data_IF_410938064503
#
_entry.id   IF_410938064503
#
_cell.length_a   1.000
_cell.length_b   1.000
_cell.length_c   1.000
_cell.angle_alpha   90.00
_cell.angle_beta   90.00
_cell.angle_gamma   90.00
#
_symmetry.space_group_name_H-M   'P 1'
#
loop_
_entity.id
_entity.type
_entity.pdbx_description
1 polymer ?
#
# COMPACT_ATOMS: atom_id res chain seq x y z
N UNK A 1 -15.64 -22.88 0.94
CA UNK A 1 -14.39 -21.86 1.61
C UNK A 1 -13.20 -22.69 0.27
N UNK A 2 -12.63 -21.57 -0.86
CA UNK A 2 -11.82 -22.25 -1.67
C UNK A 2 -10.58 -21.99 -1.05
N UNK A 3 -9.64 -23.05 -1.30
CA UNK A 3 -8.40 -23.20 -0.77
C UNK A 3 -7.09 -22.53 -1.51
N UNK A 4 -6.36 -22.50 -1.64
CA UNK A 4 -4.91 -22.45 -2.62
C UNK A 4 -4.73 -23.71 -3.32
N UNK A 5 -4.94 -24.82 -2.35
CA UNK A 5 -4.77 -25.77 -2.60
C UNK A 5 -5.82 -25.83 -4.11
N UNK A 6 -6.55 -25.80 -3.53
CA UNK A 6 -8.24 -25.98 -4.69
C UNK A 6 -7.95 -25.23 -5.92
N UNK A 7 -7.33 -24.31 -6.03
CA UNK A 7 -6.90 -23.10 -6.98
C UNK A 7 -5.82 -24.25 -8.25
N UNK A 8 -5.23 -24.94 -7.02
CA UNK A 8 -3.93 -25.43 -7.99
C UNK A 8 -4.41 -26.59 -8.64
N UNK A 9 -5.35 -27.44 -7.72
CA UNK A 9 -5.95 -28.53 -8.09
C UNK A 9 -6.95 -28.13 -9.71
N UNK A 10 -7.93 -27.49 -9.22
CA UNK A 10 -8.26 -26.75 -10.68
C UNK A 10 -7.46 -26.28 -11.67
N UNK A 11 -6.43 -26.03 -11.39
CA UNK A 11 -5.59 -25.64 -12.95
C UNK A 11 -5.08 -27.06 -13.34
N UNK A 12 -4.75 -27.95 -12.43
CA UNK A 12 -4.41 -29.01 -12.81
C UNK A 12 -5.61 -30.24 -13.39
N UNK A 13 -6.54 -29.64 -13.09
CA UNK A 13 -7.78 -30.11 -14.12
C UNK A 13 -7.99 -29.81 -14.99
N UNK A 14 -7.86 -28.29 -15.54
CA UNK A 14 -7.85 -27.68 -16.60
C UNK A 14 -7.43 -28.28 -17.43
N UNK A 15 -5.62 -28.43 -17.40
CA UNK A 15 -5.09 -28.79 -18.34
C UNK A 15 -5.27 -30.63 -18.41
N UNK A 16 -6.08 -31.11 -18.02
CA UNK A 16 -6.23 -32.99 -18.61
C UNK A 16 -5.55 -33.19 -17.51
N UNK A 17 -4.52 -33.15 -16.48
CA UNK A 17 -3.69 -33.79 -15.50
C UNK A 17 -4.72 -34.72 -14.78
N UNK A 18 -4.49 -36.08 -14.22
CA UNK A 18 -5.23 -36.82 -13.29
C UNK A 18 -4.83 -36.36 -11.87
N UNK A 19 -4.06 -35.85 -11.70
CA UNK A 19 -2.88 -35.53 -10.61
C UNK A 19 -3.63 -34.86 -9.37
N UNK A 20 -3.80 -34.65 -8.29
CA UNK A 20 -4.16 -34.30 -7.67
C UNK A 20 -2.91 -33.66 -6.29
N UNK A 21 -2.97 -32.08 -5.62
CA UNK A 21 -1.98 -32.16 -5.22
C UNK A 21 -2.57 -31.89 -3.93
N UNK A 22 -2.02 -32.42 -2.60
CA UNK A 22 -2.57 -32.27 -1.32
C UNK A 22 -1.61 -30.94 -0.73
N UNK A 23 -2.39 -30.75 0.66
CA UNK A 23 -1.76 -28.99 0.80
C UNK A 23 -0.17 -29.14 1.58
N UNK A 24 -0.29 -30.89 2.28
CA UNK A 24 1.14 -31.18 2.76
C UNK A 24 1.91 -31.20 1.22
N UNK A 25 1.81 -32.12 0.45
CA UNK A 25 2.58 -31.78 -1.10
C UNK A 25 3.00 -30.60 -1.11
N UNK A 26 2.37 -29.89 -1.51
CA UNK A 26 2.07 -28.26 -1.50
C UNK A 26 3.39 -27.14 -1.28
N UNK A 27 2.88 -27.44 0.46
CA UNK A 27 3.92 -27.34 1.40
C UNK A 27 5.26 -27.16 1.24
N UNK A 28 5.49 -28.72 1.13
CA UNK A 28 7.11 -29.55 0.83
C UNK A 28 7.42 -29.78 -0.23
N UNK A 29 6.72 -29.22 -1.33
CA UNK A 29 7.42 -29.58 -2.79
C UNK A 29 7.81 -31.36 -2.90
N UNK A 30 6.69 -32.36 -2.45
CA UNK A 30 7.40 -33.29 -2.99
C UNK A 30 6.74 -33.74 -4.05
N UNK A 31 6.26 -33.33 -4.58
CA UNK A 31 5.43 -33.54 -5.95
C UNK A 31 6.07 -32.75 -7.09
N UNK A 32 6.19 -33.21 -8.31
CA UNK A 32 6.71 -32.73 -9.59
C UNK A 32 5.50 -31.29 -9.80
N UNK A 33 4.63 -31.64 -9.90
CA UNK A 33 2.72 -30.61 -9.71
C UNK A 33 3.38 -29.84 -9.19
N UNK A 34 3.56 -29.76 -7.62
CA UNK A 34 3.77 -28.86 -6.42
C UNK A 34 4.62 -28.00 -6.42
N UNK A 35 6.01 -29.00 -7.24
CA UNK A 35 7.09 -27.74 -7.23
C UNK A 35 6.67 -26.48 -8.25
N UNK A 36 6.26 -26.78 -9.51
CA UNK A 36 6.22 -26.28 -10.41
C UNK A 36 4.96 -25.12 -10.22
N UNK A 37 3.81 -25.50 -9.33
CA UNK A 37 2.70 -24.52 -9.23
C UNK A 37 3.74 -23.86 -8.27
N UNK A 38 4.52 -23.90 -6.73
CA UNK A 38 4.85 -23.01 -6.22
C UNK A 38 5.60 -22.03 -7.05
N UNK A 39 6.46 -22.38 -7.72
CA UNK A 39 7.25 -21.33 -9.11
C UNK A 39 6.65 -20.41 -9.19
N UNK A 40 5.04 -20.41 -9.80
CA UNK A 40 4.40 -19.79 -10.15
C UNK A 40 3.01 -19.21 -9.46
N UNK A 41 2.58 -19.74 -8.62
CA UNK A 41 1.03 -19.62 -7.89
C UNK A 41 0.98 -17.95 -7.81
N UNK A 42 2.08 -17.50 -6.83
CA UNK A 42 2.04 -16.19 -6.40
C UNK A 42 2.39 -15.33 -7.24
N UNK A 43 3.38 -15.36 -8.26
CA UNK A 43 3.90 -14.27 -9.31
C UNK A 43 2.47 -14.39 -10.48
N UNK A 44 1.94 -14.94 -10.50
CA UNK A 44 0.29 -15.00 -11.18
C UNK A 44 -0.58 -14.34 -10.69
N UNK A 45 -0.99 -14.73 -9.40
CA UNK A 45 -1.76 -13.59 -8.45
C UNK A 45 -1.33 -12.52 -8.58
N UNK A 46 -0.44 -12.25 -8.42
CA UNK A 46 0.56 -10.80 -7.79
C UNK A 46 0.11 -10.52 -9.53
N UNK A 47 0.48 -10.70 -10.48
CA UNK A 47 -0.17 -9.78 -11.38
C UNK A 47 -0.65 -9.85 -12.28
N UNK A 48 -1.93 -10.74 -11.74
CA UNK A 48 -3.42 -10.61 -12.29
C UNK A 48 -4.12 -9.22 -11.40
N UNK A 49 -3.76 -9.26 -10.12
CA UNK A 49 -3.76 -8.42 -9.04
C UNK A 49 -3.20 -6.95 -9.62
N UNK A 50 -2.43 -6.55 -10.17
CA UNK A 50 -1.68 -5.46 -11.11
C UNK A 50 -2.46 -4.66 -12.04
N UNK A 51 -2.98 -5.85 -12.58
CA UNK A 51 -3.73 -5.59 -14.23
C UNK A 51 -4.74 -4.73 -13.88
N UNK A 52 -5.71 -4.83 -12.57
CA UNK A 52 -6.63 -3.54 -12.62
C UNK A 52 -7.37 -3.35 -11.41
N UNK A 53 -7.94 -2.18 -10.62
CA UNK A 53 -7.82 -2.16 -9.24
C UNK A 53 -9.11 -2.68 -9.06
N UNK A 54 -9.00 -3.97 -8.61
CA UNK A 54 -10.14 -4.69 -8.06
C UNK A 54 -10.65 -4.58 -7.02
N UNK A 55 -12.00 -4.51 -6.91
CA UNK A 55 -12.24 -4.12 -5.35
C UNK A 55 -12.18 -5.14 -4.29
N UNK A 56 -12.03 -6.16 -4.52
CA UNK A 56 -11.71 -7.40 -3.60
C UNK A 56 -10.08 -7.21 -2.94
N UNK A 57 -9.03 -6.40 -3.73
CA UNK A 57 -8.04 -5.68 -3.53
C UNK A 57 -7.72 -4.17 -2.71
N UNK A 58 -8.60 -3.17 -3.23
CA UNK A 58 -8.38 -2.22 -2.98
C UNK A 58 -8.22 -1.50 -1.72
N UNK A 59 -7.35 -0.92 -1.52
CA UNK A 59 -6.97 -0.86 0.15
C UNK A 59 -6.63 0.87 0.14
N UNK A 60 -6.74 1.99 1.29
CA UNK A 60 -7.11 2.71 1.63
C UNK A 60 -6.38 2.79 2.88
N UNK A 61 -4.79 3.82 2.91
CA UNK A 61 -4.52 3.91 3.70
C UNK A 61 -3.64 5.37 4.18
N UNK A 62 -3.43 5.44 5.21
CA UNK A 62 -3.03 6.56 5.41
C UNK A 62 -1.03 6.37 4.68
N UNK A 63 0.38 7.59 4.18
CA UNK A 63 0.83 7.09 4.02
C UNK A 63 1.89 7.35 5.34
N UNK A 64 2.91 7.05 5.54
CA UNK A 64 4.39 7.30 6.59
C UNK A 64 5.32 8.15 5.62
N UNK A 65 4.90 9.40 6.71
CA UNK A 65 5.70 10.60 6.53
C UNK A 65 7.44 10.17 6.24
N UNK A 66 8.27 10.14 5.44
CA UNK A 66 9.73 10.21 5.22
C UNK A 66 10.46 11.58 5.55
N UNK A 67 10.26 12.50 4.69
CA UNK A 67 10.79 13.43 4.73
C UNK A 67 10.57 15.04 3.82
N UNK A 68 10.36 16.09 3.72
CA UNK A 68 10.18 16.96 2.96
C UNK A 68 11.34 17.96 2.68
N UNK A 69 11.19 18.65 1.48
CA UNK A 69 11.61 20.06 1.28
C UNK A 69 11.76 20.95 2.33
N UNK A 70 13.34 21.69 2.48
CA UNK A 70 13.17 22.45 3.38
C UNK A 70 11.95 23.68 3.10
N UNK A 71 11.46 24.57 4.17
CA UNK A 71 10.75 25.58 4.10
C UNK A 71 9.47 24.64 4.32
N UNK A 72 8.49 23.57 4.53
CA UNK A 72 7.50 22.64 4.14
C UNK A 72 7.56 22.85 6.10
N UNK A 73 5.75 22.96 6.73
CA UNK A 73 5.75 22.60 8.08
C UNK A 73 6.18 21.65 9.03
N UNK A 74 6.82 20.64 8.28
CA UNK A 74 7.29 20.04 8.41
C UNK A 74 8.73 19.57 9.13
N UNK A 75 9.05 20.71 8.30
CA UNK A 75 10.92 20.92 7.65
C UNK A 75 10.78 22.15 7.71
N UNK A 76 11.23 22.99 8.79
CA UNK A 76 11.66 24.32 9.44
C UNK A 76 13.15 24.71 9.03
N UNK A 77 13.31 23.98 8.43
CA UNK A 77 15.31 24.27 8.09
C UNK A 77 15.11 25.80 6.48
N UNK A 78 15.93 26.83 7.26
CA UNK A 78 15.76 27.33 5.71
C UNK A 78 16.38 26.44 4.07
N UNK A 79 15.46 27.45 3.39
CA UNK A 79 15.08 26.66 2.00
C UNK A 79 16.77 27.18 0.99
N UNK A 80 17.13 25.60 0.92
CA UNK A 80 18.42 26.40 0.15
C UNK A 80 18.03 26.00 -1.56
N UNK A 81 18.60 26.92 -2.66
CA UNK A 81 18.53 26.48 -3.91
C UNK A 81 19.14 25.18 -4.66
N UNK A 82 19.87 24.36 -3.92
CA UNK A 82 20.69 23.70 -4.63
C UNK A 82 19.23 21.87 -3.90
N UNK A 83 19.29 20.88 -4.49
CA UNK A 83 18.86 19.84 -4.06
C UNK A 83 19.95 19.22 -3.69
N UNK A 84 19.97 18.05 -2.27
CA UNK A 84 20.52 17.66 -1.31
C UNK A 84 20.40 16.14 -1.54
N UNK A 85 20.90 14.87 -1.60
CA UNK A 85 20.39 13.65 -1.47
C UNK A 85 19.79 13.67 0.30
N UNK A 86 18.49 13.10 0.16
CA UNK A 86 17.78 12.67 1.56
C UNK A 86 16.34 13.73 1.83
N UNK A 87 16.50 14.40 0.44
CA UNK A 87 15.17 15.27 0.54
C UNK A 87 14.67 14.97 -0.97
N UNK A 88 13.18 15.00 -1.05
CA UNK A 88 11.98 15.13 -2.06
C UNK A 88 12.83 15.83 -3.75
N UNK A 89 12.93 14.56 -4.60
CA UNK A 89 13.56 15.15 -5.60
C UNK A 89 12.69 15.92 -6.34
N UNK A 90 12.97 16.97 -6.92
CA UNK A 90 12.25 18.00 -7.62
C UNK A 90 11.50 17.74 -8.47
N UNK A 91 10.42 18.23 -8.55
CA UNK A 91 9.22 19.07 -8.03
C UNK A 91 8.27 19.13 -7.01
N UNK A 92 9.13 17.62 -6.24
CA UNK A 92 7.95 17.17 -5.14
C UNK A 92 8.39 17.74 -4.01
N UNK A 93 7.06 17.93 -3.07
CA UNK A 93 7.63 18.92 -1.78
C UNK A 93 7.33 17.12 -0.27
N UNK A 94 6.90 16.23 -1.30
CA UNK A 94 6.91 15.52 0.52
C UNK A 94 7.08 14.25 -0.12
N UNK A 95 8.19 13.64 0.64
CA UNK A 95 8.31 11.86 0.22
C UNK A 95 7.94 11.13 1.87
N UNK A 96 7.06 9.75 1.02
CA UNK A 96 6.70 8.62 2.06
C UNK A 96 7.17 7.74 1.42
N UNK A 97 6.75 6.30 2.80
CA UNK A 97 7.15 5.13 2.23
C UNK A 97 6.39 4.51 1.51
N UNK A 98 6.67 3.65 0.65
CA UNK A 98 5.92 3.13 -0.08
C UNK A 98 5.00 1.51 0.99
N UNK A 99 3.69 1.66 0.69
CA UNK A 99 3.41 0.19 1.81
C UNK A 99 4.06 -0.83 1.53
N UNK A 100 3.87 -1.83 2.35
CA UNK A 100 4.68 -3.23 1.82
C UNK A 100 3.99 -4.13 1.02
N UNK A 101 2.48 -4.34 1.71
CA UNK A 101 1.50 -4.78 0.64
C UNK A 101 1.15 -4.32 -0.46
N UNK A 102 1.74 -3.35 -0.64
CA UNK A 102 1.47 -2.26 -2.09
C UNK A 102 1.59 -3.05 -3.38
N UNK A 103 0.91 -3.62 -4.28
CA UNK A 103 1.30 -4.00 -5.49
C UNK A 103 1.73 -2.71 -6.46
N UNK A 104 0.44 -2.03 -6.49
CA UNK A 104 0.37 -0.97 -6.95
C UNK A 104 -0.36 0.57 -6.49
N UNK A 105 0.40 1.43 -6.85
CA UNK A 105 0.00 2.67 -5.92
C UNK A 105 -1.71 2.84 -7.08
N UNK A 106 -2.27 3.58 -6.69
CA UNK A 106 -3.84 3.99 -7.84
C UNK A 106 -3.81 5.85 -7.35
N UNK A 107 -4.19 6.05 -6.91
CA UNK A 107 -4.30 7.42 -6.20
C UNK A 107 -4.13 8.25 -4.94
N UNK A 108 -3.92 9.18 -5.09
CA UNK A 108 -3.68 9.76 -3.74
C UNK A 108 -5.01 10.43 -3.08
N UNK A 109 -5.39 10.46 -2.26
CA UNK A 109 -6.09 11.54 -1.61
C UNK A 109 -5.55 12.32 -0.63
N UNK A 110 -6.10 13.56 -1.12
CA UNK A 110 -5.31 14.77 0.23
C UNK A 110 -5.99 14.31 1.61
N UNK A 111 -5.39 14.10 2.17
CA UNK A 111 -6.10 14.51 3.80
C UNK A 111 -6.43 15.84 4.20
N UNK A 112 -8.04 16.30 4.86
CA UNK A 112 -8.41 17.74 4.85
C UNK A 112 -7.50 18.93 4.71
N UNK A 113 -7.57 19.07 3.69
CA UNK A 113 -7.77 20.71 3.21
C UNK A 113 -8.67 21.31 3.79
N UNK A 114 -8.28 22.31 4.90
CA UNK A 114 -9.10 23.55 5.40
C UNK A 114 -8.55 24.58 4.65
N UNK A 115 -8.87 24.52 3.91
CA UNK A 115 -8.83 26.15 2.66
C UNK A 115 -8.38 25.79 1.17
N UNK A 116 -9.56 24.61 0.44
CA UNK A 116 -9.19 24.63 -1.04
C UNK A 116 -9.75 26.18 -1.93
N UNK A 117 -8.51 26.07 -2.43
CA UNK A 117 -8.57 27.60 -3.19
C UNK A 117 -8.77 27.65 -4.80
N UNK A 118 -10.09 27.33 -4.92
CA UNK A 118 -10.86 26.62 -6.35
C UNK A 118 -12.16 25.75 -5.74
N UNK A 119 -11.99 25.21 -4.86
CA UNK A 119 -13.83 24.55 -4.64
C UNK A 119 -14.32 25.19 -3.29
N UNK A 120 -15.59 24.68 -3.66
CA UNK A 120 -16.58 25.34 -2.46
C UNK A 120 -16.02 25.08 -0.91
N UNK A 121 -15.25 25.82 -0.52
CA UNK A 121 -14.81 25.89 1.28
C UNK A 121 -16.23 25.06 2.01
N UNK A 122 -15.81 23.78 2.46
CA UNK A 122 -16.98 23.99 3.75
C UNK A 122 -16.40 24.61 5.14
N UNK A 123 -16.74 25.74 4.99
CA UNK A 123 -16.09 26.30 6.08
C UNK A 123 -17.90 26.48 7.12
N UNK A 124 -17.93 25.47 7.53
CA UNK A 124 -18.84 25.49 8.50
C UNK A 124 -18.04 24.33 9.33
N UNK A 125 -17.33 25.12 10.53
CA UNK A 125 -17.01 24.72 11.48
C UNK A 125 -18.65 24.53 12.41
N UNK A 126 -18.80 22.97 12.01
CA UNK A 126 -19.91 22.49 12.44
C UNK A 126 -19.24 22.18 14.35
N UNK A 127 -20.00 23.42 15.01
CA UNK A 127 -20.11 23.07 16.17
C UNK A 127 -20.17 21.54 16.55
N UNK A 128 -19.68 20.91 17.25
CA UNK A 128 -19.91 19.30 17.14
C UNK A 128 -19.23 18.48 16.36
N UNK A 129 -18.06 18.40 16.05
CA UNK A 129 -16.72 17.21 16.09
C UNK A 129 -17.21 16.22 15.01
N UNK A 130 -18.21 16.63 13.85
CA UNK A 130 -18.20 16.07 12.94
C UNK A 130 -17.29 16.42 11.79
N UNK A 131 -15.64 15.92 11.45
CA UNK A 131 -14.76 16.35 10.54
C UNK A 131 -15.53 15.96 9.23
N UNK A 132 -16.14 17.01 8.65
CA UNK A 132 -16.31 16.92 6.88
C UNK A 132 -14.93 16.13 6.21
N UNK A 133 -14.99 15.17 5.83
CA UNK A 133 -14.35 14.58 5.00
C UNK A 133 -14.36 15.04 3.51
N UNK A 134 -13.97 16.17 3.20
CA UNK A 134 -13.78 16.30 1.85
C UNK A 134 -13.18 15.30 0.88
N UNK A 135 -13.16 15.14 0.00
CA UNK A 135 -12.62 14.26 -1.22
C UNK A 135 -12.40 15.17 -2.11
N UNK A 136 -11.25 15.47 -2.40
CA UNK A 136 -10.20 16.59 -3.33
C UNK A 136 -10.16 15.44 -4.47
N UNK A 137 -10.10 15.98 -5.87
CA UNK A 137 -9.63 15.19 -7.04
C UNK A 137 -8.18 14.77 -6.40
N UNK A 138 -7.55 13.60 -7.03
CA UNK A 138 -6.63 12.79 -7.17
C UNK A 138 -5.54 13.95 -7.45
N UNK A 139 -4.24 13.34 -6.17
CA UNK A 139 -3.39 14.37 -6.39
C UNK A 139 -2.04 13.50 -7.44
N UNK A 140 -1.18 14.24 -8.26
CA UNK A 140 -0.15 13.96 -8.47
C UNK A 140 1.16 13.38 -7.58
N UNK A 141 1.14 11.96 -8.17
CA UNK A 141 2.28 11.76 -7.11
C UNK A 141 3.44 10.97 -8.48
N UNK A 142 4.55 10.05 -7.72
CA UNK A 142 5.13 9.72 -8.73
C UNK A 142 5.73 8.31 -7.21
N UNK A 143 6.01 7.12 -7.98
CA UNK A 143 6.91 6.09 -7.34
C UNK A 143 8.25 6.24 -7.88
N UNK A 144 9.14 6.36 -6.68
CA UNK A 144 10.74 6.38 -7.42
C UNK A 144 11.15 5.42 -5.78
N UNK A 145 12.82 4.94 -6.53
CA UNK A 145 13.53 4.34 -5.88
C UNK A 145 14.43 5.13 -5.04
N UNK A 146 14.73 4.81 -3.64
CA UNK A 146 15.60 5.73 -3.01
C UNK A 146 16.46 4.85 -2.40
N UNK A 147 17.59 5.44 -1.50
CA UNK A 147 18.66 4.49 -1.44
C UNK A 147 18.81 4.47 0.21
N UNK A 148 19.14 4.14 0.89
CA UNK A 148 18.95 4.45 2.54
C UNK A 148 19.68 3.24 3.22
N UNK A 149 20.18 3.55 4.66
CA UNK A 149 21.13 2.85 5.80
C UNK A 149 20.18 1.85 6.47
N UNK A 150 19.37 0.88 5.98
CA UNK A 150 18.85 0.09 7.07
C UNK A 150 19.09 -0.45 8.35
N UNK A 151 18.46 -0.37 9.82
CA UNK A 151 18.26 -0.59 10.86
C UNK A 151 18.54 -2.01 10.55
N UNK A 152 19.79 -2.69 11.26
CA UNK A 152 19.75 -4.03 11.06
C UNK A 152 19.60 -4.80 12.85
N UNK A 153 20.00 -3.81 13.90
CA UNK A 153 19.76 -4.06 15.19
C UNK A 153 19.92 -2.85 15.99
N UNK A 154 19.26 -3.18 17.27
CA UNK A 154 19.21 -1.95 18.27
C UNK A 154 19.45 -2.76 19.78
N UNK A 155 20.42 -1.59 20.48
CA UNK A 155 21.15 -1.94 22.02
C UNK A 155 20.27 -0.62 22.74
N UNK A 156 19.55 -1.55 23.71
CA UNK A 156 19.04 -0.63 24.68
C UNK A 156 20.33 0.01 25.78
N UNK A 157 20.01 1.72 25.84
CA UNK A 157 20.78 2.21 26.63
C UNK A 157 20.46 2.65 28.12
N UNK A 158 19.04 2.90 28.07
CA UNK A 158 18.01 3.06 28.88
C UNK A 158 16.98 2.91 28.67
N UNK A 159 16.35 2.05 29.66
CA UNK A 159 14.85 1.08 29.26
C UNK A 159 13.97 1.61 29.95
N UNK A 160 13.72 2.92 30.44
CA UNK A 160 12.83 3.38 31.04
C UNK A 160 12.21 2.89 31.72
N UNK A 161 10.86 2.75 32.21
CA UNK A 161 9.64 2.31 32.81
C UNK A 161 8.44 2.19 32.07
N UNK A 162 7.30 1.08 32.58
CA UNK A 162 6.03 1.03 32.29
C UNK A 162 5.38 -0.05 30.87
N UNK A 163 6.75 -0.56 30.36
CA UNK A 163 6.59 -1.49 29.08
C UNK A 163 5.92 -2.74 29.72
N UNK A 164 5.74 -3.53 28.53
CA UNK A 164 4.79 -4.90 28.55
C UNK A 164 5.82 -5.44 27.42
N UNK A 165 6.00 -6.51 27.54
CA UNK A 165 7.07 -7.69 26.17
C UNK A 165 5.51 -7.64 25.25
N UNK A 166 5.93 -7.56 24.28
CA UNK A 166 5.13 -7.38 22.91
C UNK A 166 4.95 -5.90 22.65
N UNK A 167 5.24 -4.96 23.39
CA UNK A 167 4.93 -2.95 23.13
C UNK A 167 6.24 -3.32 21.75
N UNK A 168 5.82 -2.03 21.02
CA UNK A 168 6.05 -1.46 19.62
C UNK A 168 6.58 -0.04 19.83
N UNK A 169 7.91 0.18 20.31
CA UNK A 169 8.09 1.56 20.50
C UNK A 169 8.99 2.01 19.16
N UNK A 170 8.30 3.00 18.60
CA UNK A 170 8.84 3.87 17.55
C UNK A 170 9.65 4.75 17.86
N UNK A 171 11.02 4.79 16.81
CA UNK A 171 11.86 5.95 17.09
C UNK A 171 11.62 7.50 16.23
N UNK A 172 11.87 8.31 16.28
CA UNK A 172 12.18 9.26 15.70
C UNK A 172 12.76 9.67 13.96
N UNK A 173 12.13 9.76 13.13
CA UNK A 173 12.52 9.32 11.77
C UNK A 173 13.76 10.02 11.48
N UNK A 174 14.47 10.68 12.40
CA UNK A 174 15.95 10.85 11.94
C UNK A 174 16.41 11.54 13.34
N UNK A 175 17.53 12.02 13.24
CA UNK A 175 18.56 12.39 14.30
C UNK A 175 17.87 13.51 14.79
N UNK A 176 17.70 13.68 16.25
CA UNK A 176 16.77 15.22 16.90
C UNK A 176 17.44 16.69 16.35
N UNK A 177 18.07 16.78 15.51
CA UNK A 177 18.12 17.61 14.63
C UNK A 177 17.37 18.05 13.26
N UNK A 178 16.29 18.72 13.25
CA UNK A 178 15.38 19.11 12.30
C UNK A 178 15.95 19.29 10.80
N UNK A 179 15.64 18.52 9.98
CA UNK A 179 14.36 17.61 9.77
C UNK A 179 14.22 16.12 10.13
N UNK A 180 13.44 15.04 10.32
CA UNK A 180 14.04 14.24 10.73
C UNK A 180 13.81 13.06 9.00
N UNK A 181 14.87 12.48 8.68
CA UNK A 181 15.26 11.92 7.61
C UNK A 181 15.53 10.47 7.68
N UNK A 182 14.76 9.79 7.21
CA UNK A 182 14.05 8.56 7.09
C UNK A 182 12.98 7.46 7.32
N UNK A 183 12.64 6.53 6.96
CA UNK A 183 11.66 6.19 7.80
C UNK A 183 11.95 5.23 9.31
N UNK A 184 10.69 5.78 10.23
CA UNK A 184 10.35 5.41 11.55
C UNK A 184 11.23 4.20 11.90
N UNK A 185 11.73 3.88 12.58
CA UNK A 185 12.21 2.29 13.41
C UNK A 185 11.32 2.39 13.92
N UNK A 186 10.86 0.71 14.27
CA UNK A 186 10.14 0.05 14.98
C UNK A 186 10.88 -1.13 15.87
N UNK A 187 10.57 -0.93 17.24
CA UNK A 187 11.54 -2.06 18.09
C UNK A 187 10.08 -2.67 18.46
N UNK A 188 10.43 -3.80 18.37
CA UNK A 188 9.39 -4.83 19.49
C UNK A 188 10.07 -5.34 20.89
N UNK A 189 9.42 -4.97 22.11
CA UNK A 189 10.04 -5.34 23.25
C UNK A 189 9.89 -6.88 23.22
N UNK A 190 11.21 -7.30 23.33
CA UNK A 190 11.14 -9.05 23.71
C UNK A 190 11.14 -9.37 25.49
N UNK A 191 12.06 -8.56 25.87
CA UNK A 191 11.70 -8.48 27.58
C UNK A 191 11.40 -7.53 28.20
N UNK A 192 11.89 -7.32 29.47
CA UNK A 192 11.47 -6.56 30.11
C UNK A 192 12.07 -6.40 31.75
N UNK A 193 12.75 -5.83 32.09
CA UNK A 193 13.34 -6.01 33.84
C UNK A 193 12.58 -5.58 34.95
N UNK A 194 12.97 -4.79 36.16
CA UNK A 194 12.90 -4.52 36.83
C UNK A 194 12.20 -2.83 36.78
N UNK A 195 10.86 -2.86 37.31
CA UNK A 195 10.27 -1.72 36.83
C UNK A 195 9.17 -1.46 35.59
N UNK A 196 9.10 -2.94 34.90
CA UNK A 196 8.79 -3.08 33.51
C UNK A 196 9.64 -2.17 32.81
N UNK A 197 11.50 -1.83 32.87
CA UNK A 197 12.33 -1.23 31.75
C UNK A 197 12.50 -2.52 30.84
N UNK A 198 12.34 -1.77 29.51
CA UNK A 198 13.17 -2.65 28.46
C UNK A 198 14.16 -3.16 28.62
N UNK A 199 14.42 -4.44 28.43
CA UNK A 199 15.70 -5.26 28.73
C UNK A 199 15.96 -5.56 27.05
N UNK A 200 15.38 -6.09 26.47
CA UNK A 200 15.69 -6.02 25.42
C UNK A 200 14.62 -6.01 23.90
N UNK A 201 15.07 -5.88 22.77
CA UNK A 201 14.59 -5.27 21.61
C UNK A 201 15.04 -6.07 20.57
N UNK A 202 14.08 -6.55 19.54
CA UNK A 202 13.91 -6.69 18.03
C UNK A 202 13.82 -5.57 17.17
N UNK A 203 14.44 -5.10 15.99
CA UNK A 203 13.97 -4.80 15.19
C UNK A 203 12.56 -5.14 14.29
N UNK A 204 11.20 -4.56 14.49
CA UNK A 204 10.32 -5.17 13.62
C UNK A 204 10.54 -4.80 11.98
N UNK A 205 10.50 -6.35 11.17
CA UNK A 205 10.75 -6.31 10.10
C UNK A 205 9.37 -6.87 9.57
N UNK A 206 7.98 -6.10 10.48
CA UNK A 206 6.28 -6.50 9.75
C UNK A 206 5.78 -4.99 10.24
N UNK A 207 5.11 -4.92 9.04
CA UNK A 207 4.16 -3.93 8.80
C UNK A 207 2.70 -4.59 8.32
N UNK A 208 1.64 -4.82 9.29
CA UNK A 208 0.90 -5.25 9.20
C UNK A 208 0.81 -6.76 9.01
N UNK A 209 1.54 -6.77 9.30
CA UNK A 209 1.44 -8.59 9.08
C UNK A 209 1.93 -8.98 8.18
N UNK A 210 2.50 -8.03 7.05
CA UNK A 210 3.60 -8.20 6.14
C UNK A 210 4.98 -7.81 6.40
N UNK A 211 6.12 -9.04 5.98
CA UNK A 211 7.68 -8.86 6.08
C UNK A 211 7.80 -7.14 5.87
N UNK A 212 8.07 -6.43 6.33
CA UNK A 212 8.82 -5.00 5.57
C UNK A 212 10.39 -5.89 5.41
N UNK A 213 11.31 -5.10 4.25
CA UNK A 213 12.06 -5.46 3.73
C UNK A 213 13.17 -4.69 4.98
N UNK A 214 12.46 -3.97 5.44
CA UNK A 214 13.58 -2.89 6.44
C UNK A 214 12.77 -2.26 7.59
N UNK A 215 13.30 -2.92 8.65
CA UNK A 215 12.69 -2.27 10.44
C UNK A 215 12.73 -0.70 10.24
N UNK A 216 13.08 0.02 9.21
CA UNK A 216 13.61 1.66 9.41
C UNK A 216 14.70 1.99 8.56
N UNK A 217 14.92 2.83 8.16
CA UNK A 217 15.83 3.52 7.61
C UNK A 217 16.27 4.67 7.71
N UNK A 218 17.69 4.98 7.31
CA UNK A 218 17.98 6.91 7.53
C UNK A 218 18.61 6.75 6.10
N UNK A 219 18.67 7.93 5.70
CA UNK A 219 19.79 8.67 5.10
C UNK A 219 21.02 8.87 5.25
N UNK A 220 21.12 8.96 6.37
CA UNK A 220 22.60 8.54 6.60
C UNK A 220 22.86 7.70 8.16
N UNK A 221 23.90 7.05 8.46
CA UNK A 221 24.39 6.22 9.87
C UNK A 221 24.67 7.20 11.09
N UNK A 222 23.32 6.90 11.92
CA UNK A 222 23.15 7.61 13.02
C UNK A 222 24.28 6.84 14.18
N UNK A 223 24.36 7.73 14.73
CA UNK A 223 25.60 8.17 15.67
C UNK A 223 25.48 8.41 16.92
N UNK A 224 25.25 8.07 17.50
CA UNK A 224 24.80 7.99 19.03
C UNK A 224 23.59 7.49 19.50
N UNK A 225 22.52 7.88 21.16
CA UNK A 225 21.50 7.63 21.31
C UNK A 225 20.26 8.06 20.80
N UNK A 226 19.29 7.48 20.49
CA UNK A 226 17.84 7.79 20.25
C UNK A 226 17.21 7.43 21.16
N UNK A 227 16.57 8.70 21.93
CA UNK A 227 15.21 8.31 22.76
C UNK A 227 14.00 7.72 21.46
N UNK A 228 12.88 7.05 22.35
CA UNK A 228 11.57 7.13 21.41
C UNK A 228 11.10 8.01 21.70
N UNK A 229 10.30 7.95 20.55
CA UNK A 229 9.13 9.12 19.85
C UNK A 229 7.56 8.31 20.84
N UNK A 230 7.42 7.56 20.81
CA UNK A 230 6.10 6.89 20.72
C UNK A 230 5.94 4.97 21.16
N UNK A 231 5.34 4.69 21.77
CA UNK A 231 4.95 3.13 22.23
C UNK A 231 3.25 3.26 21.92
N UNK A 232 2.98 1.58 21.79
CA UNK A 232 1.65 0.95 21.85
C UNK A 232 1.20 0.96 23.21
N UNK A 233 1.90 0.84 24.12
CA UNK A 233 1.84 0.63 25.48
C UNK A 233 2.27 2.42 26.04
N UNK A 234 1.91 1.74 27.55
CA UNK A 234 2.02 3.36 28.59
C UNK A 234 3.76 3.84 28.96
N UNK A 235 4.69 2.76 28.60
CA UNK A 235 5.74 3.54 28.78
C UNK A 235 6.50 4.01 28.11
N UNK A 236 7.65 4.69 28.93
CA UNK A 236 8.66 6.34 28.94
C UNK A 236 9.51 5.85 29.12
N UNK A 237 10.90 6.73 28.50
CA UNK A 237 11.86 6.92 28.95
C UNK A 237 12.99 5.99 27.98
N UNK A 238 12.58 5.08 27.03
CA UNK A 238 13.67 4.63 26.66
C UNK A 238 14.40 4.80 26.04
N UNK A 239 15.59 4.60 25.55
CA UNK A 239 16.57 5.21 24.59
C UNK A 239 17.48 4.26 23.52
N UNK A 240 17.64 4.34 22.77
CA UNK A 240 18.34 3.10 21.99
C UNK A 240 19.87 3.34 21.52
N UNK A 241 20.89 2.28 21.25
CA UNK A 241 21.71 2.59 19.60
C UNK A 241 21.50 2.23 18.36
N UNK A 242 21.14 1.92 17.47
CA UNK A 242 21.05 1.99 16.53
C UNK A 242 22.35 0.92 15.42
N UNK A 243 22.21 -0.16 15.14
CA UNK A 243 23.32 -0.91 14.08
C UNK A 243 23.11 -0.54 12.81
N UNK A 244 23.31 -0.25 12.07
CA UNK A 244 22.76 0.41 10.64
C UNK A 244 24.32 -0.32 10.08
N UNK A 245 23.12 -0.96 8.81
CA UNK A 245 24.07 -1.92 7.76
C UNK A 245 24.95 -0.41 7.01
N UNK A 246 26.03 -0.90 6.65
CA UNK A 246 27.20 0.10 5.59
C UNK A 246 26.71 0.26 4.55
N UNK A 247 26.08 -1.21 4.06
CA UNK A 247 25.53 -1.10 2.27
C UNK A 247 24.39 -0.17 2.34
N UNK A 248 24.13 0.73 1.27
CA UNK A 248 22.66 1.26 1.40
C UNK A 248 22.12 0.19 1.09
N UNK A 249 20.60 0.42 1.27
CA UNK A 249 19.71 -0.74 0.40
C UNK A 249 18.64 0.05 -0.03
N UNK A 250 17.56 -0.54 -1.50
CA UNK A 250 17.04 0.60 -1.58
C UNK A 250 15.39 0.23 -1.24
N UNK A 251 14.49 1.32 -1.11
CA UNK A 251 13.39 1.21 -1.08
C UNK A 251 12.61 2.26 -2.14
N UNK A 252 11.02 1.16 -2.10
CA UNK A 252 10.14 2.44 -3.14
C UNK A 252 9.73 3.55 -2.27
N UNK A 253 9.84 4.72 -2.83
CA UNK A 253 8.93 5.41 -2.11
C UNK A 253 8.10 6.14 -3.06
N UNK A 254 7.01 7.25 -2.82
CA UNK A 254 6.18 7.82 -2.90
C UNK A 254 6.12 9.33 -2.63
N UNK A 255 6.36 9.91 -3.73
CA UNK A 255 6.64 11.55 -4.26
C UNK A 255 5.47 12.19 -4.16
N UNK A 256 5.20 13.08 -3.52
CA UNK A 256 3.73 14.22 -3.89
C UNK A 256 4.41 15.51 -3.18
N UNK A 257 3.22 16.39 -3.30
CA UNK A 257 2.93 17.59 -3.43
C UNK A 257 1.73 17.76 -2.41
N UNK A 258 1.12 16.84 -1.61
CA UNK A 258 0.63 17.03 -0.36
C UNK A 258 0.85 16.00 1.25
N UNK A 259 0.69 17.33 1.85
CA UNK A 259 0.85 17.28 3.23
C UNK A 259 -0.20 16.10 3.59
N UNK A 260 0.11 15.28 4.89
CA UNK A 260 -0.54 14.25 5.67
C UNK A 260 -1.54 13.22 3.79
N UNK A 261 -0.87 12.55 3.24
CA UNK A 261 -1.37 11.81 2.16
C UNK A 261 -1.75 10.38 2.53
N UNK A 262 -2.79 10.18 1.81
CA UNK A 262 -3.69 9.37 1.76
C UNK A 262 -4.02 7.88 0.64
N UNK A 263 -3.09 7.19 0.66
CA UNK A 263 -2.71 6.41 -0.42
C UNK A 263 -4.13 5.23 -1.19
N UNK A 264 -4.71 4.98 -1.80
CA UNK A 264 -5.64 4.07 -2.46
C UNK A 264 -4.66 3.74 -3.27
N UNK A 265 -4.79 2.48 -3.13
CA UNK A 265 -3.80 1.45 -3.91
C UNK A 265 -4.07 -0.15 -3.59
N UNK A 266 -3.38 -0.53 -4.80
CA UNK A 266 -4.34 -2.49 -4.86
C UNK A 266 -3.04 -3.16 -3.99
N UNK A 267 -3.80 -3.73 -2.90
CA UNK A 267 -2.90 -4.64 -1.46
C UNK A 267 -2.81 -6.41 -2.53
N UNK A 268 -1.62 -6.72 -1.77
CA UNK A 268 -2.31 -8.47 -2.02
C UNK A 268 -2.64 -9.01 -1.12
N UNK A 269 -3.60 -9.66 -2.03
CA UNK A 269 -4.64 -10.51 -1.36
C UNK A 269 -3.79 -11.99 -1.69
N UNK A 270 -3.82 -12.78 -0.29
CA UNK A 270 -3.06 -13.97 -0.05
C UNK A 270 -4.62 -14.64 -0.08
N UNK A 271 -5.59 -14.50 0.18
CA UNK A 271 -6.51 -15.58 0.64
C UNK A 271 -7.88 -16.10 -0.32
N UNK A 272 -7.65 -16.55 -0.94
CA UNK A 272 -8.64 -16.88 -2.45
C UNK A 272 -10.34 -16.52 -1.66
N UNK A 273 -10.60 -16.82 -0.66
CA UNK A 273 -11.99 -16.46 0.13
C UNK A 273 -11.98 -15.21 0.04
N UNK A 274 -11.73 -14.76 -0.11
CA UNK A 274 -12.19 -12.84 -0.25
C UNK A 274 -12.06 -12.44 -1.98
N UNK A 275 -11.54 -13.24 -2.62
CA UNK A 275 -11.76 -12.90 -4.27
C UNK A 275 -12.65 -13.67 -4.76
N UNK A 276 -13.44 -12.35 -5.69
CA UNK A 276 -14.31 -12.88 -6.26
C UNK A 276 -14.13 -13.57 -7.55
N UNK A 277 -15.58 -14.51 -7.74
CA UNK A 277 -15.55 -15.93 -8.46
C UNK A 277 -15.11 -15.26 -10.27
N UNK A 278 -14.87 -14.80 -10.17
CA UNK A 278 -14.13 -14.19 -11.84
C UNK A 278 -13.39 -14.20 -11.84
N UNK A 279 -12.37 -13.13 -10.61
CA UNK A 279 -11.31 -13.44 -10.33
C UNK A 279 -10.52 -14.76 -10.38
N UNK A 280 -11.21 -15.49 -9.07
CA UNK A 280 -10.58 -16.98 -9.05
C UNK A 280 -10.93 -17.83 -10.48
N UNK A 281 -11.37 -17.90 -11.60
CA UNK A 281 -11.37 -18.16 -12.55
C UNK A 281 -10.54 -17.48 -13.63
N UNK A 282 -10.27 -16.44 -13.56
CA UNK A 282 -9.01 -15.76 -14.17
C UNK A 282 -7.22 -16.17 -13.62
N UNK A 283 -7.48 -16.38 -12.46
CA UNK A 283 -6.53 -17.03 -11.62
C UNK A 283 -6.07 -18.32 -12.19
N UNK A 284 -7.01 -19.33 -11.85
CA UNK A 284 -7.37 -20.65 -12.21
C UNK A 284 -6.50 -20.82 -14.25
N UNK A 285 -7.09 -20.22 -14.74
CA UNK A 285 -6.49 -20.34 -15.99
C UNK A 285 -5.71 -19.63 -16.59
N UNK A 286 -5.05 -18.76 -16.06
CA UNK A 286 -3.56 -17.88 -15.62
C UNK A 286 -2.72 -19.60 -15.38
N UNK A 287 -2.86 -19.62 -14.39
CA UNK A 287 -2.25 -20.75 -13.26
C UNK A 287 -2.03 -22.21 -14.29
N UNK A 288 -2.92 -22.70 -14.97
CA UNK A 288 -3.31 -23.64 -15.60
C UNK A 288 -2.74 -23.62 -17.43
N UNK A 289 -2.50 -22.10 -17.68
CA UNK A 289 -1.75 -21.93 -18.80
C UNK A 289 -0.12 -21.93 -19.00
N UNK A 290 0.45 -21.60 -17.75
CA UNK A 290 1.98 -21.65 -17.36
C UNK A 290 2.15 -23.29 -17.09
N UNK A 291 1.10 -24.11 -16.07
CA UNK A 291 1.52 -25.29 -15.81
C UNK A 291 1.00 -26.23 -16.85
N UNK A 292 0.49 -25.76 -18.04
CA UNK A 292 0.36 -26.80 -19.31
C UNK A 292 1.78 -26.37 -20.00
N UNK A 293 2.76 -25.31 -20.13
CA UNK A 293 3.93 -25.23 -20.28
C UNK A 293 4.79 -26.17 -20.17
N UNK A 294 4.75 -26.22 -18.48
CA UNK A 294 5.79 -26.88 -17.95
C UNK A 294 5.89 -28.58 -17.94
N UNK A 295 4.76 -29.09 -17.53
CA UNK A 295 3.96 -30.26 -17.33
C UNK A 295 4.07 -30.92 -18.31
N UNK A 296 2.78 -30.48 -19.90
CA UNK A 296 2.79 -31.35 -20.88
C UNK A 296 3.33 -30.62 -22.14
N UNK A 297 3.96 -29.51 -22.10
CA UNK A 297 4.56 -29.05 -23.21
C UNK A 297 3.97 -28.22 -24.61
N UNK A 298 2.34 -28.38 -23.95
CA UNK A 298 1.49 -28.44 -25.77
C UNK A 298 1.27 -26.33 -25.27
N UNK A 299 1.86 -26.11 -26.37
CA UNK A 299 1.86 -24.87 -26.61
C UNK A 299 0.90 -23.56 -26.97
N UNK A 300 0.01 -25.13 -27.65
CA UNK A 300 -1.70 -24.69 -28.23
C UNK A 300 -2.63 -24.53 -27.38
N UNK A 301 -2.92 -25.70 -26.51
CA UNK A 301 -3.72 -25.49 -25.28
C UNK A 301 -3.15 -24.35 -24.46
N UNK A 302 -1.61 -24.32 -23.94
CA UNK A 302 -1.65 -23.05 -23.27
C UNK A 302 -2.07 -21.63 -24.04
N UNK A 303 -2.29 -21.27 -25.01
CA UNK A 303 -2.45 -19.82 -25.60
C UNK A 303 -4.17 -19.87 -25.38
N UNK A 304 -4.43 -21.05 -25.90
CA UNK A 304 -6.10 -21.13 -25.69
C UNK A 304 -6.06 -20.65 -24.43
N UNK A 305 -5.93 -21.15 -23.27
CA UNK A 305 -6.37 -20.52 -21.81
C UNK A 305 -5.47 -19.27 -21.60
N UNK A 306 -4.59 -18.66 -22.31
CA UNK A 306 -4.18 -17.22 -22.41
C UNK A 306 -5.43 -16.37 -23.47
N UNK A 307 -6.06 -17.02 -23.85
CA UNK A 307 -7.38 -16.36 -24.39
C UNK A 307 -8.44 -15.98 -23.79
N UNK A 308 -8.36 -17.37 -23.35
CA UNK A 308 -9.93 -17.54 -21.77
C UNK A 308 -9.62 -16.52 -20.78
N UNK A 309 -8.24 -16.72 -20.69
CA UNK A 309 -7.58 -14.93 -19.38
C UNK A 309 -8.09 -14.08 -19.47
N UNK A 310 -7.31 -13.53 -21.03
CA UNK A 310 -8.08 -12.16 -21.33
C UNK A 310 -9.39 -11.80 -20.88
N UNK A 311 -10.47 -12.79 -21.64
CA UNK A 311 -12.03 -12.81 -21.73
C UNK A 311 -12.29 -13.02 -20.63
N UNK A 312 -11.81 -13.58 -19.56
CA UNK A 312 -12.40 -13.81 -18.20
C UNK A 312 -12.13 -12.33 -17.32
N UNK A 313 -10.84 -11.74 -17.46
CA UNK A 313 -10.62 -10.56 -17.30
C UNK A 313 -11.22 -9.36 -17.66
N UNK A 314 -11.60 -9.36 -18.42
CA UNK A 314 -12.61 -8.13 -19.41
C UNK A 314 -14.00 -8.10 -18.63
N UNK A 315 -14.28 -9.43 -18.31
CA UNK A 315 -15.56 -9.65 -17.72
C UNK A 315 -15.23 -9.13 -16.47
N UNK A 316 -14.82 -9.93 -15.80
CA UNK A 316 -14.32 -9.47 -14.33
C UNK A 316 -14.41 -8.21 -13.88
N UNK A 317 -13.32 -7.01 -14.44
CA UNK A 317 -13.52 -6.35 -14.77
C UNK A 317 -14.72 -5.06 -15.10
N UNK A 318 -15.74 -5.54 -15.92
CA UNK A 318 -17.08 -4.68 -16.42
C UNK A 318 -18.00 -4.93 -14.82
N UNK A 319 -17.62 -6.02 -14.36
CA UNK A 319 -18.51 -6.65 -13.20
C UNK A 319 -18.18 -5.73 -12.03
N UNK A 320 -16.64 -5.76 -11.57
CA UNK A 320 -16.21 -4.96 -10.65
C UNK A 320 -16.38 -3.60 -10.76
N UNK A 321 -16.29 -3.18 -11.78
CA UNK A 321 -16.75 -1.34 -11.93
C UNK A 321 -17.93 -1.23 -12.05
N UNK A 322 -18.89 -2.16 -12.00
CA UNK A 322 -20.47 -1.98 -12.22
C UNK A 322 -20.81 -2.26 -10.63
N UNK A 323 -20.03 -2.51 -9.54
CA UNK A 323 -20.20 -2.86 -8.07
C UNK A 323 -20.44 -1.16 -7.33
N UNK A 324 -19.09 -0.30 -7.89
CA UNK A 324 -19.01 0.67 -7.44
C UNK A 324 -19.99 2.07 -8.15
N UNK A 325 -20.80 1.86 -8.80
CA UNK A 325 -21.61 2.66 -9.99
C UNK A 325 -22.81 2.97 -9.11
N UNK A 326 -22.77 4.61 -8.17
CA UNK A 326 -23.42 4.84 -7.81
C UNK A 326 -24.70 5.62 -9.52
N UNK A 327 -25.67 5.07 -8.73
CA UNK A 327 -26.89 5.87 -9.69
C UNK A 327 -26.65 7.00 -9.76
N UNK A 328 -26.13 7.49 -11.00
CA UNK A 328 -26.11 9.17 -11.13
C UNK A 328 -27.71 9.32 -11.87
N UNK A 329 -28.49 10.04 -10.88
CA UNK A 329 -29.78 10.48 -10.58
C UNK A 329 -29.70 11.55 -11.93
N UNK A 330 -29.73 11.22 -13.51
CA UNK A 330 -29.59 11.86 -14.19
C UNK A 330 -31.19 12.44 -14.29
N UNK A 331 -31.39 13.45 -13.92
CA UNK A 331 -32.44 14.53 -14.15
C UNK A 331 -32.90 14.63 -15.32
N UNK A 332 -34.05 13.86 -15.95
CA UNK A 332 -34.57 13.70 -17.06
C UNK A 332 -34.85 14.98 -17.54
N UNK A 333 -34.28 15.01 -19.15
CA UNK A 333 -33.90 16.42 -19.66
C UNK A 333 -35.47 17.13 -20.09
N UNK A 334 -36.95 16.59 -19.75
CA UNK A 334 -38.21 16.83 -19.75
C UNK A 334 -38.45 17.98 -18.00
N UNK A 335 -37.56 17.42 -17.18
CA UNK A 335 -37.38 18.36 -15.67
C UNK A 335 -36.83 19.25 -16.24
N UNK A 336 -35.02 19.33 -16.59
CA UNK A 336 -34.70 20.30 -17.02
C UNK A 336 -35.27 21.46 -17.78
N UNK A 337 -36.11 21.01 -18.62
CA UNK A 337 -36.78 21.79 -19.56
C UNK A 337 -37.29 22.81 -19.14
N UNK A 338 -38.33 22.21 -17.67
CA UNK A 338 -39.02 23.12 -17.25
C UNK A 338 -38.71 23.95 -16.14
N UNK A 339 -37.41 24.32 -15.84
CA UNK A 339 -36.45 24.94 -15.52
C UNK A 339 -36.83 24.90 -13.68
N UNK A 340 -37.46 23.54 -13.53
CA UNK A 340 -37.29 23.07 -12.16
C UNK A 340 -36.31 22.54 -11.85
N UNK A 341 -34.97 23.33 -12.02
CA UNK A 341 -33.92 22.76 -11.54
C UNK A 341 -34.12 23.11 -9.91
N UNK A 342 -34.23 21.92 -9.17
CA UNK A 342 -33.80 22.55 -7.63
C UNK A 342 -32.91 22.80 -7.54
N UNK A 343 -32.07 24.09 -7.40
CA UNK A 343 -30.98 24.59 -7.02
C UNK A 343 -30.87 23.81 -6.04
N UNK A 344 -30.05 23.00 -6.41
CA UNK A 344 -29.26 22.44 -4.96
C UNK A 344 -27.89 23.56 -5.53
N UNK A 345 -27.87 24.65 -5.08
CA UNK A 345 -27.06 25.98 -5.28
C UNK A 345 -25.39 25.26 -5.54
N UNK A 346 -25.35 23.84 -5.70
CA UNK A 346 -23.62 23.00 -6.04
C UNK A 346 -23.70 22.70 -7.19
N UNK A 347 -24.78 22.64 -8.67
CA UNK A 347 -24.35 21.95 -9.76
C UNK A 347 -23.91 22.89 -10.95
N UNK A 348 -24.68 24.23 -10.90
CA UNK A 348 -24.43 25.32 -12.31
C UNK A 348 -23.30 25.89 -12.52
N UNK A 349 -22.33 25.09 -12.45
CA UNK A 349 -21.01 24.99 -13.01
C UNK A 349 -20.86 24.41 -14.27
N UNK A 350 -19.61 25.08 -15.91
CA UNK A 350 -19.63 24.22 -16.14
C UNK A 350 -18.70 22.74 -16.11
N UNK A 351 -18.47 22.27 -15.12
CA UNK A 351 -18.43 20.99 -14.73
C UNK A 351 -19.34 19.77 -14.21
N UNK A 352 -20.36 20.43 -14.67
CA UNK A 352 -21.40 19.67 -14.08
C UNK A 352 -21.62 18.09 -14.60
N UNK A 353 -21.07 17.95 -15.41
CA UNK A 353 -20.49 16.28 -16.13
C UNK A 353 -19.29 16.00 -15.84
N UNK A 354 -18.51 16.02 -14.44
CA UNK A 354 -17.41 14.71 -14.20
C UNK A 354 -17.91 13.25 -14.27
N UNK A 355 -18.17 13.01 -15.46
CA UNK A 355 -18.06 11.77 -16.13
C UNK A 355 -16.87 10.96 -15.47
N UNK A 356 -16.65 10.06 -14.77
CA UNK A 356 -15.87 9.30 -14.03
C UNK A 356 -15.68 8.08 -15.34
N UNK A 357 -16.61 8.07 -15.65
CA UNK A 357 -16.37 7.30 -16.75
C UNK A 357 -15.19 7.06 -17.89
N UNK A 358 -15.04 8.49 -18.17
CA UNK A 358 -13.87 8.93 -19.07
C UNK A 358 -12.18 8.98 -18.51
N UNK A 359 -12.32 9.10 -17.22
CA UNK A 359 -10.75 9.22 -16.72
C UNK A 359 -9.54 8.16 -16.63
N UNK A 360 -9.85 7.30 -16.76
CA UNK A 360 -9.12 6.16 -17.40
C UNK A 360 -8.20 6.29 -18.84
N UNK A 361 -7.26 7.16 -18.85
CA UNK A 361 -6.61 6.64 -20.26
C UNK A 361 -6.35 5.15 -20.72
N UNK A 362 -6.40 4.72 -21.51
CA UNK A 362 -6.35 3.56 -22.11
C UNK A 362 -4.86 3.71 -22.63
N UNK A 363 -4.00 3.50 -21.56
CA UNK A 363 -2.49 2.92 -21.86
C UNK A 363 -2.74 1.27 -22.08
N UNK A 364 -2.09 1.25 -23.29
CA UNK A 364 -1.51 -0.13 -23.63
C UNK A 364 -0.54 0.60 -24.17
#
# INVERSE_FOLDING_TARGET
MTSTVDVVNRALQTIGTRTTVTAAELANETTNEAIQANLILENMRDDLLRMAPWDCALKTANLTYITSVPGTPENTSPATQLWTPGQPAPPWAYEYQYPVDCLRACYIIPANQTGFSGGIPITTAVTGGASAFWQGPPVRFKVQVDEFFPVTAAAVVAGGSGYAVGDVITLPAGPTTSPPIGAPVQLHVDSVGVSNAVATVSVVNVINGSAAPLGGSYFAIQTGTIAQDTTTGSGTGASFTLTQSSTKGTQRVILTNQEFATLGYVKQVTDPNVMDTLFQTAWINLLASGLCMALRGDKTLANSLIQEVNLAIESARAVDGNEGLTINDVTPDWIRARGVAWDDGYMSGPYSSFDWGGMWPAYF
#
